data_IF_886665732366
#
_entry.id   IF_886665732366
#
_cell.length_a   1.000
_cell.length_b   1.000
_cell.length_c   1.000
_cell.angle_alpha   90.00
_cell.angle_beta   90.00
_cell.angle_gamma   90.00
#
_symmetry.space_group_name_H-M   'P 1'
#
loop_
_entity.id
_entity.type
_entity.pdbx_description
1 polymer ?
#
# COMPACT_ATOMS: atom_id res chain seq x y z
N UNK A 1 5.60 -3.13 -15.44
CA UNK A 1 4.22 -2.16 -15.71
C UNK A 1 4.10 -1.36 -16.96
N UNK A 2 5.63 -0.63 -17.90
CA UNK A 2 5.11 -0.04 -18.90
C UNK A 2 4.09 -0.80 -19.76
N UNK A 3 3.99 -1.73 -19.91
CA UNK A 3 2.59 -1.98 -21.33
C UNK A 3 1.59 -1.78 -20.96
N UNK A 4 0.76 -1.74 -22.45
CA UNK A 4 -0.58 -1.39 -21.98
C UNK A 4 -1.34 -2.73 -21.61
N UNK A 5 -2.25 -2.37 -20.62
CA UNK A 5 -3.00 -3.08 -19.77
C UNK A 5 -4.39 -2.83 -20.07
N UNK A 6 -5.50 -4.42 -19.94
CA UNK A 6 -7.22 -3.60 -20.13
C UNK A 6 -7.45 -3.46 -19.20
N UNK A 7 -8.63 -2.49 -19.05
CA UNK A 7 -9.19 -1.81 -18.18
C UNK A 7 -10.62 -1.55 -18.48
N UNK A 8 -11.46 -1.10 -17.77
CA UNK A 8 -12.64 -0.48 -18.03
C UNK A 8 -13.08 1.08 -17.46
N UNK A 9 -13.66 2.31 -18.62
CA UNK A 9 -13.44 3.36 -18.04
C UNK A 9 -15.51 3.33 -17.68
N UNK A 10 -14.44 3.76 -15.89
CA UNK A 10 -15.87 4.20 -15.32
C UNK A 10 -17.17 4.95 -16.02
N UNK A 11 -16.65 6.26 -16.32
CA UNK A 11 -17.83 7.26 -17.43
C UNK A 11 -19.27 6.46 -18.43
N UNK A 12 -18.01 5.94 -19.08
CA UNK A 12 -18.39 5.14 -20.42
C UNK A 12 -19.33 3.73 -20.37
N UNK A 13 -18.79 2.98 -19.15
CA UNK A 13 -18.96 1.40 -18.77
C UNK A 13 -18.76 0.26 -19.50
N UNK A 14 -17.46 0.84 -20.36
CA UNK A 14 -17.36 0.05 -21.73
C UNK A 14 -15.67 -0.41 -21.44
N UNK A 15 -14.92 -1.45 -21.98
CA UNK A 15 -13.32 -2.21 -22.22
C UNK A 15 -12.76 -0.82 -22.64
N UNK A 16 -11.45 -1.16 -21.91
CA UNK A 16 -10.89 0.12 -22.57
C UNK A 16 -9.25 0.18 -22.25
N UNK A 17 -8.18 0.95 -22.96
CA UNK A 17 -6.45 0.22 -22.61
C UNK A 17 -6.09 1.40 -22.02
N UNK A 18 -4.81 0.94 -20.86
CA UNK A 18 -4.45 1.89 -19.31
C UNK A 18 -2.91 1.74 -20.21
N UNK A 19 -2.88 2.69 -21.11
CA UNK A 19 -0.99 2.91 -20.90
C UNK A 19 -0.66 3.85 -20.29
N UNK A 20 0.39 3.57 -19.01
CA UNK A 20 0.64 3.97 -18.03
C UNK A 20 1.99 4.69 -18.41
N UNK A 21 2.15 5.88 -18.03
CA UNK A 21 3.38 6.93 -18.22
C UNK A 21 4.65 7.50 -17.23
N UNK A 22 5.78 7.32 -17.27
CA UNK A 22 6.43 7.79 -16.63
C UNK A 22 7.33 7.00 -15.50
N UNK A 23 8.59 7.35 -14.30
CA UNK A 23 8.92 6.74 -13.37
C UNK A 23 8.08 5.39 -12.73
N UNK A 24 8.72 4.28 -12.40
CA UNK A 24 7.69 3.85 -11.49
C UNK A 24 8.86 2.82 -11.23
N UNK A 25 8.05 2.00 -9.61
CA UNK A 25 9.18 1.26 -9.15
C UNK A 25 9.20 -0.15 -9.62
N UNK A 26 10.57 -0.32 -9.75
CA UNK A 26 10.18 -2.33 -10.69
C UNK A 26 10.26 -2.96 -9.48
N UNK A 27 10.28 -2.51 -8.01
CA UNK A 27 10.06 -3.46 -7.38
C UNK A 27 9.81 -2.50 -5.76
N UNK A 28 8.44 -2.57 -5.47
CA UNK A 28 8.23 -1.66 -4.15
C UNK A 28 8.65 -2.21 -3.09
N UNK A 29 8.62 -3.45 -2.56
CA UNK A 29 9.54 -4.52 -1.61
C UNK A 29 10.26 -3.85 -0.70
N UNK A 30 11.63 -3.35 -1.23
CA UNK A 30 12.92 -2.70 -0.83
C UNK A 30 12.33 -1.39 0.50
N UNK A 31 11.28 -0.75 -0.47
CA UNK A 31 10.46 0.67 0.12
C UNK A 31 9.51 0.08 1.16
N UNK A 32 8.83 -0.64 0.90
CA UNK A 32 7.88 -1.19 2.01
C UNK A 32 8.31 -1.79 3.34
N UNK A 33 9.43 -2.45 3.23
CA UNK A 33 10.34 -3.48 4.67
C UNK A 33 10.44 -1.68 6.14
N UNK A 34 10.93 -0.90 5.44
CA UNK A 34 10.60 0.16 6.85
C UNK A 34 9.44 0.80 7.01
N UNK A 35 8.76 0.83 6.39
CA UNK A 35 7.43 1.47 6.26
C UNK A 35 6.91 -0.09 7.32
N UNK A 36 6.44 -1.48 6.94
CA UNK A 36 6.02 -2.12 7.73
C UNK A 36 6.91 -2.54 9.22
N UNK A 37 7.80 -1.88 9.02
CA UNK A 37 8.74 -2.20 10.73
C UNK A 37 8.16 -0.51 11.24
N UNK A 38 8.38 0.08 10.77
CA UNK A 38 7.48 1.18 11.61
C UNK A 38 6.35 0.99 11.98
N UNK A 39 5.17 0.77 11.01
CA UNK A 39 4.16 0.10 11.67
C UNK A 39 3.77 -0.96 12.96
N UNK A 40 4.73 -1.90 12.64
CA UNK A 40 4.78 -3.28 13.73
C UNK A 40 5.38 -2.18 15.30
N UNK A 41 6.02 -1.08 15.34
CA UNK A 41 6.42 -0.67 16.04
C UNK A 41 5.30 0.20 17.08
N UNK A 42 4.43 1.06 16.51
CA UNK A 42 3.72 2.19 16.65
C UNK A 42 2.31 0.73 17.06
N UNK A 43 1.82 -0.43 16.46
CA UNK A 43 0.77 -0.99 16.68
C UNK A 43 1.46 -1.91 18.16
N UNK A 44 2.51 -2.36 18.17
CA UNK A 44 3.29 -2.72 19.48
C UNK A 44 3.25 -1.80 20.97
N UNK A 45 3.60 -0.71 20.43
CA UNK A 45 3.58 0.45 21.67
C UNK A 45 1.93 0.61 21.78
N UNK A 46 0.91 0.54 21.13
CA UNK A 46 -0.51 0.96 21.23
C UNK A 46 -1.16 -0.28 22.01
N UNK A 47 -0.55 -1.52 21.86
CA UNK A 47 -1.05 -2.97 22.51
C UNK A 47 -0.04 -2.57 24.19
N UNK A 48 0.77 -2.52 24.31
CA UNK A 48 1.32 -2.10 25.35
C UNK A 48 0.78 -1.05 25.92
N UNK A 49 0.41 -0.28 25.82
CA UNK A 49 -0.24 0.87 26.20
C UNK A 49 -1.96 0.21 26.80
N UNK A 50 -2.30 -0.39 26.23
CA UNK A 50 -3.84 -1.06 26.28
C UNK A 50 -3.46 -1.89 27.56
N UNK A 51 -1.92 -2.47 27.77
CA UNK A 51 -1.87 -3.52 28.77
C UNK A 51 -1.48 -2.77 29.94
N UNK A 52 -0.80 -2.01 29.68
CA UNK A 52 -0.53 -1.18 30.95
C UNK A 52 -2.40 -0.60 32.03
N UNK A 53 -2.87 -0.25 30.72
CA UNK A 53 -3.71 0.63 31.41
C UNK A 53 -5.04 -0.24 31.82
N UNK A 54 -4.72 -1.83 31.65
CA UNK A 54 -5.47 -2.68 31.93
C UNK A 54 -5.18 -3.05 33.78
N UNK A 55 -4.25 -2.49 34.10
CA UNK A 55 -3.54 -3.25 35.46
C UNK A 55 -3.81 -2.23 36.70
N UNK A 56 -4.93 -1.87 36.42
CA UNK A 56 -5.38 -0.99 37.61
C UNK A 56 -6.78 -1.99 38.48
#
# INVERSE_FOLDING_TARGET
>A
IGKVQPTVNLTTMDNDELRIKGRHDPCIVPRAVPVAEAALALGLLDSWLELKGRRI
#
